data_IF_725756856559
#
_entry.id   IF_725756856559
#
_cell.length_a   1.000
_cell.length_b   1.000
_cell.length_c   1.000
_cell.angle_alpha   90.00
_cell.angle_beta   90.00
_cell.angle_gamma   90.00
#
_symmetry.space_group_name_H-M   'P 1'
#
loop_
_entity.id
_entity.type
_entity.pdbx_description
1 polymer ?
#
# COMPACT_ATOMS: atom_id res chain seq x y z
N UNK A 1 -30.74 37.07 16.41
CA UNK A 1 -29.77 36.25 16.16
C UNK A 1 -30.61 34.89 15.84
N UNK A 2 -30.46 34.76 14.05
CA UNK A 2 -31.47 33.95 13.62
C UNK A 2 -30.86 32.74 13.55
N UNK A 3 -31.02 31.91 14.42
CA UNK A 3 -30.67 30.23 14.34
C UNK A 3 -30.95 29.63 13.02
N UNK A 4 -29.97 29.91 12.08
CA UNK A 4 -30.15 28.71 10.75
C UNK A 4 -30.76 27.94 10.59
N UNK A 5 -32.28 27.34 10.38
CA UNK A 5 -33.23 26.17 10.52
C UNK A 5 -32.10 25.23 9.24
N UNK A 6 -31.07 24.54 9.40
CA UNK A 6 -29.78 24.27 8.09
C UNK A 6 -30.81 22.79 8.57
N UNK A 7 -31.09 21.84 8.03
CA UNK A 7 -31.10 20.54 7.74
C UNK A 7 -29.85 19.89 8.20
N UNK A 8 -28.96 20.47 7.77
CA UNK A 8 -27.55 19.99 7.52
C UNK A 8 -26.42 19.63 8.96
N UNK A 9 -27.40 20.45 10.45
CA UNK A 9 -26.89 20.57 11.49
C UNK A 9 -26.99 18.59 12.25
N UNK A 10 -25.92 18.57 12.38
CA UNK A 10 -26.11 17.35 13.38
C UNK A 10 -27.32 17.05 14.48
N UNK A 11 -27.05 18.38 15.07
CA UNK A 11 -28.31 18.68 16.17
C UNK A 11 -29.85 18.45 15.78
N UNK A 12 -29.99 18.68 14.44
CA UNK A 12 -31.25 18.80 14.20
C UNK A 12 -32.30 17.74 13.88
N UNK A 13 -31.59 16.72 13.68
CA UNK A 13 -32.21 15.20 13.57
C UNK A 13 -32.01 15.07 15.17
N UNK A 14 -31.51 15.10 16.27
CA UNK A 14 -31.87 14.71 17.23
C UNK A 14 -32.97 15.94 17.97
N UNK A 15 -33.30 17.09 17.44
CA UNK A 15 -34.08 17.85 17.88
C UNK A 15 -35.44 17.05 17.08
N UNK A 16 -35.57 16.36 15.95
CA UNK A 16 -36.61 15.96 15.16
C UNK A 16 -36.63 14.58 16.34
N UNK A 17 -36.16 13.91 16.31
CA UNK A 17 -36.85 12.70 17.66
C UNK A 17 -37.27 13.36 18.86
N UNK A 18 -36.73 14.59 19.32
CA UNK A 18 -37.21 15.30 20.68
C UNK A 18 -38.70 14.99 20.27
N UNK A 19 -38.91 16.14 19.15
CA UNK A 19 -40.08 16.68 18.75
C UNK A 19 -41.15 15.52 18.93
N UNK A 20 -40.83 14.30 18.12
CA UNK A 20 -41.63 13.05 17.74
C UNK A 20 -41.78 12.46 19.03
N UNK A 21 -41.14 12.00 19.80
CA UNK A 21 -40.92 11.37 21.44
C UNK A 21 -42.42 12.55 22.32
N UNK A 22 -41.94 14.29 22.05
CA UNK A 22 -42.97 14.74 22.76
C UNK A 22 -44.30 14.54 22.39
N UNK A 23 -44.45 14.19 21.17
CA UNK A 23 -45.77 14.25 19.83
C UNK A 23 -46.85 12.56 20.69
N UNK A 24 -45.59 11.93 20.79
CA UNK A 24 -45.74 10.46 21.02
C UNK A 24 -46.49 10.18 22.79
N UNK A 25 -45.61 10.82 23.41
CA UNK A 25 -46.28 11.32 24.96
C UNK A 25 -47.21 12.49 25.31
N UNK A 26 -47.67 12.69 24.73
CA UNK A 26 -48.57 13.47 24.43
C UNK A 26 -48.49 14.80 25.11
N UNK A 27 -47.00 15.08 25.38
CA UNK A 27 -46.71 16.46 25.99
C UNK A 27 -47.05 17.47 25.50
N UNK A 28 -46.93 17.39 23.80
CA UNK A 28 -47.50 18.46 22.95
C UNK A 28 -48.32 17.67 22.17
N UNK A 29 -49.65 18.49 21.87
CA UNK A 29 -50.54 17.60 20.87
C UNK A 29 -50.69 18.42 19.50
N UNK A 30 -50.35 19.74 19.44
CA UNK A 30 -50.66 19.90 18.15
C UNK A 30 -48.91 19.89 17.56
N UNK A 31 -49.22 19.44 16.56
CA UNK A 31 -47.47 19.53 14.84
C UNK A 31 -46.64 20.58 15.14
N UNK A 32 -47.84 21.63 14.33
CA UNK A 32 -47.08 22.98 14.93
C UNK A 32 -46.38 23.87 15.99
N UNK A 33 -46.91 23.18 17.06
CA UNK A 33 -46.42 23.69 18.54
C UNK A 33 -45.20 23.09 18.41
N UNK A 34 -45.01 21.61 18.31
CA UNK A 34 -43.86 20.56 18.57
C UNK A 34 -42.88 21.73 18.04
N UNK A 35 -43.12 21.57 16.22
CA UNK A 35 -42.00 21.91 15.15
C UNK A 35 -41.86 23.52 15.78
N UNK A 36 -42.38 24.24 16.31
CA UNK A 36 -42.00 25.45 16.73
C UNK A 36 -41.03 25.38 18.06
N UNK A 37 -41.49 24.96 19.62
CA UNK A 37 -40.72 24.43 20.28
C UNK A 37 -39.18 23.77 19.91
N UNK A 38 -39.65 22.97 19.47
CA UNK A 38 -38.04 22.36 18.99
C UNK A 38 -37.52 23.07 17.46
N UNK A 39 -37.74 23.84 17.27
CA UNK A 39 -36.72 24.50 15.76
C UNK A 39 -36.58 23.63 14.67
N UNK A 40 -37.85 23.35 14.71
CA UNK A 40 -37.71 22.27 13.42
C UNK A 40 -39.13 22.32 12.14
N UNK A 41 -38.53 22.31 11.27
CA UNK A 41 -39.34 22.43 9.75
C UNK A 41 -40.62 21.44 9.91
N UNK A 42 -41.82 21.84 10.00
CA UNK A 42 -42.92 21.46 10.01
C UNK A 42 -43.35 20.16 8.99
N UNK A 43 -42.62 20.78 7.74
CA UNK A 43 -42.53 19.78 6.70
C UNK A 43 -41.75 18.27 6.78
N UNK A 44 -40.56 18.62 7.58
CA UNK A 44 -39.55 17.59 7.80
C UNK A 44 -40.48 16.73 9.15
N UNK A 45 -40.42 17.23 10.15
CA UNK A 45 -41.59 16.99 11.29
C UNK A 45 -42.44 15.90 11.22
N UNK A 46 -43.28 16.25 10.18
CA UNK A 46 -44.36 15.35 9.26
C UNK A 46 -44.42 14.08 8.51
N UNK A 47 -43.01 14.72 7.70
CA UNK A 47 -42.98 13.25 6.92
C UNK A 47 -41.73 12.22 7.72
N UNK A 48 -41.26 12.43 8.56
CA UNK A 48 -40.26 11.46 9.95
C UNK A 48 -41.62 10.76 10.71
N UNK A 49 -42.98 11.42 10.84
CA UNK A 49 -43.80 10.94 11.57
C UNK A 49 -44.78 9.75 10.87
N UNK A 50 -44.47 9.63 9.63
CA UNK A 50 -44.95 9.12 8.69
C UNK A 50 -43.97 8.09 8.17
N UNK A 51 -43.22 7.79 9.00
CA UNK A 51 -41.66 6.98 9.21
C UNK A 51 -40.38 6.93 7.99
N UNK A 52 -40.82 8.34 7.27
CA UNK A 52 -39.48 8.78 6.38
C UNK A 52 -38.04 8.69 7.13
N UNK A 53 -37.27 8.20 6.64
CA UNK A 53 -35.47 7.98 7.30
C UNK A 53 -34.87 9.07 6.24
N UNK A 54 -33.68 10.01 6.97
CA UNK A 54 -32.93 10.93 6.63
C UNK A 54 -32.18 10.83 4.81
N UNK A 55 -32.40 11.52 4.75
CA UNK A 55 -31.44 11.50 3.30
C UNK A 55 -30.17 10.59 3.06
N UNK A 56 -29.14 10.97 4.28
CA UNK A 56 -28.13 9.82 4.28
C UNK A 56 -28.39 8.36 4.81
N UNK A 57 -29.91 8.16 5.45
CA UNK A 57 -30.19 7.03 5.81
C UNK A 57 -30.81 5.91 4.85
N UNK A 58 -31.32 6.82 3.88
CA UNK A 58 -32.36 6.49 2.72
C UNK A 58 -31.60 5.28 1.81
N UNK A 59 -30.30 5.06 1.90
CA UNK A 59 -29.71 4.27 1.17
C UNK A 59 -29.15 3.48 2.05
N UNK A 60 -29.23 3.19 3.12
CA UNK A 60 -28.68 2.55 4.11
C UNK A 60 -29.53 0.87 3.85
N UNK A 61 -30.58 1.33 3.57
CA UNK A 61 -31.45 0.09 3.48
C UNK A 61 -31.72 -0.75 2.42
N UNK A 62 -31.30 -0.20 1.30
CA UNK A 62 -31.00 -0.43 0.06
C UNK A 62 -29.67 -1.60 0.05
N UNK A 63 -28.66 -1.11 1.37
CA UNK A 63 -27.13 -1.97 1.01
C UNK A 63 -27.63 -3.57 1.99
N UNK A 64 -27.23 -4.15 1.00
CA UNK A 64 -27.32 -5.44 1.29
C UNK A 64 -26.25 -6.00 2.73
N UNK A 65 -25.19 -5.08 2.90
CA UNK A 65 -24.83 -5.25 4.29
C UNK A 65 -24.84 -3.67 5.22
N UNK A 66 -24.81 -3.98 6.46
CA UNK A 66 -25.28 -3.13 7.27
C UNK A 66 -23.85 -2.26 7.84
N UNK A 67 -23.90 -1.27 8.30
CA UNK A 67 -22.59 -0.61 8.75
C UNK A 67 -21.72 -1.07 9.48
N UNK A 68 -22.33 -2.22 10.59
CA UNK A 68 -21.64 -2.66 11.83
C UNK A 68 -21.29 -4.05 10.83
N UNK A 69 -21.36 -4.61 10.18
CA UNK A 69 -21.08 -5.29 9.10
C UNK A 69 -19.85 -5.32 8.02
N UNK A 70 -19.95 -3.92 7.89
CA UNK A 70 -19.14 -3.80 6.78
C UNK A 70 -17.85 -2.93 7.75
N UNK A 71 -18.35 -2.60 9.29
CA UNK A 71 -16.47 -2.51 10.01
C UNK A 71 -16.56 -3.69 10.33
N UNK A 72 -16.64 -4.73 10.65
CA UNK A 72 -16.31 -6.00 10.95
C UNK A 72 -15.22 -6.59 9.81
N UNK A 73 -15.99 -6.44 8.54
CA UNK A 73 -15.09 -6.35 7.49
C UNK A 73 -13.84 -6.25 7.33
N UNK A 74 -13.86 -4.56 7.50
CA UNK A 74 -12.69 -3.59 7.66
C UNK A 74 -11.92 -4.18 8.38
N UNK A 75 -11.99 -4.25 9.79
CA UNK A 75 -11.19 -4.52 11.33
C UNK A 75 -10.82 -5.97 10.39
N UNK A 76 -11.10 -7.14 10.25
CA UNK A 76 -10.59 -8.15 9.58
C UNK A 76 -9.75 -8.20 8.65
N UNK A 77 -9.80 -6.82 7.28
CA UNK A 77 -8.70 -6.63 6.73
C UNK A 77 -7.42 -6.25 7.28
N UNK A 78 -7.75 -4.98 7.79
CA UNK A 78 -6.74 -4.50 9.04
C UNK A 78 -5.83 -5.36 9.89
N UNK A 79 -6.26 -6.04 10.14
CA UNK A 79 -5.72 -7.25 11.05
C UNK A 79 -5.10 -8.32 10.39
N UNK A 80 -5.86 -8.80 9.40
CA UNK A 80 -4.97 -9.49 8.74
C UNK A 80 -3.79 -9.22 7.23
N UNK A 81 -3.91 -7.94 7.43
CA UNK A 81 -2.85 -6.38 6.62
C UNK A 81 -1.48 -6.20 7.78
N UNK A 82 -1.82 -6.77 9.30
CA UNK A 82 -0.98 -6.11 10.02
C UNK A 82 -0.26 -7.32 10.01
N UNK A 83 -0.97 -8.73 10.31
CA UNK A 83 0.01 -9.62 10.72
C UNK A 83 1.09 -10.27 8.79
N UNK A 84 0.99 -9.22 8.02
CA UNK A 84 1.26 -9.41 6.71
C UNK A 84 1.17 -10.71 5.78
N UNK A 85 -0.67 -10.53 6.09
CA UNK A 85 -1.04 -11.63 4.98
C UNK A 85 -2.12 -11.01 4.30
N UNK A 86 -2.16 -9.83 4.20
CA UNK A 86 -3.69 -9.26 3.49
C UNK A 86 -4.58 -9.82 2.62
N UNK A 87 -5.91 -10.12 2.83
CA UNK A 87 -6.53 -10.43 1.88
C UNK A 87 -6.74 -10.69 0.35
N UNK A 88 -7.00 -11.21 -0.11
CA UNK A 88 -7.22 -11.52 -1.73
C UNK A 88 -8.61 -10.87 -1.65
N UNK A 89 -8.66 -10.19 -2.91
CA UNK A 89 -10.19 -9.93 -3.25
C UNK A 89 -11.77 -10.69 -3.36
N UNK A 90 -10.76 -12.09 -3.46
CA UNK A 90 -11.67 -13.31 -3.13
C UNK A 90 -12.16 -13.97 -1.90
N UNK A 91 -11.36 -13.86 -1.19
CA UNK A 91 -11.44 -14.11 0.30
C UNK A 91 -12.54 -12.83 1.14
N UNK A 92 -12.42 -11.44 0.77
CA UNK A 92 -12.84 -10.66 1.30
C UNK A 92 -15.15 -10.77 0.55
N UNK A 93 -14.88 -11.05 -0.34
CA UNK A 93 -16.10 -11.50 -0.97
C UNK A 93 -17.16 -13.05 -0.49
N UNK A 94 -15.97 -14.04 -0.03
CA UNK A 94 -16.32 -15.19 0.77
C UNK A 94 -16.61 -14.75 2.32
N UNK A 95 -15.89 -13.92 3.12
CA UNK A 95 -16.23 -12.86 4.00
C UNK A 95 -17.21 -12.35 4.67
N UNK A 96 -18.07 -11.74 3.03
CA UNK A 96 -18.91 -11.20 3.19
C UNK A 96 -19.93 -11.66 2.91
N UNK A 97 -20.03 -12.96 2.01
CA UNK A 97 -20.76 -14.04 1.88
C UNK A 97 -21.09 -14.55 3.25
N UNK A 98 -19.91 -14.93 3.92
CA UNK A 98 -20.46 -15.92 5.16
C UNK A 98 -21.45 -14.82 6.16
N UNK A 99 -20.75 -13.70 6.37
CA UNK A 99 -21.80 -12.88 7.03
C UNK A 99 -23.22 -12.28 7.13
N UNK A 100 -23.37 -11.80 4.84
CA UNK A 100 -24.52 -12.51 4.58
C UNK A 100 -25.83 -13.47 4.88
N UNK A 101 -24.83 -14.87 4.62
CA UNK A 101 -25.56 -15.78 5.00
C UNK A 101 -26.44 -16.18 5.94
N UNK A 102 -25.46 -15.72 7.41
CA UNK A 102 -26.29 -16.31 8.63
C UNK A 102 -27.18 -14.60 9.06
N UNK A 103 -27.93 -13.85 8.23
CA UNK A 103 -28.40 -12.90 8.17
C UNK A 103 -29.75 -12.59 7.61
N UNK A 104 -29.20 -13.77 5.81
CA UNK A 104 -30.36 -13.64 4.81
C UNK A 104 -29.51 -14.22 3.65
N UNK A 105 -29.87 -15.41 3.72
CA UNK A 105 -29.03 -16.83 2.70
C UNK A 105 -29.38 -16.35 1.44
N UNK A 106 -30.41 -15.21 1.21
CA UNK A 106 -30.52 -14.92 -0.65
C UNK A 106 -29.91 -13.91 -1.37
N UNK A 107 -29.10 -13.21 -0.44
CA UNK A 107 -28.71 -12.24 -0.80
C UNK A 107 -26.67 -12.08 -1.13
N UNK A 108 -26.52 -11.57 -2.47
CA UNK A 108 -24.94 -11.89 -2.77
C UNK A 108 -24.72 -10.48 -2.48
N UNK A 109 -23.20 -10.27 -2.24
CA UNK A 109 -23.04 -9.08 -2.13
C UNK A 109 -22.01 -8.29 -3.29
N UNK A 110 -22.34 -6.94 -3.47
CA UNK A 110 -21.43 -6.13 -4.32
C UNK A 110 -20.98 -5.16 -4.30
N UNK A 111 -19.95 -5.31 -5.12
CA UNK A 111 -18.43 -4.80 -5.45
C UNK A 111 -17.66 -3.62 -4.67
N UNK A 112 -18.80 -2.82 -4.15
CA UNK A 112 -18.02 -1.65 -3.42
C UNK A 112 -17.73 -0.95 -2.00
N UNK A 113 -16.74 -1.20 -1.77
CA UNK A 113 -16.00 -0.43 -0.28
C UNK A 113 -15.54 0.40 -0.68
N UNK A 114 -15.99 1.96 -0.32
CA UNK A 114 -15.07 3.22 -0.99
C UNK A 114 -13.53 3.47 0.01
N UNK A 115 -13.56 2.19 1.29
CA UNK A 115 -12.36 2.85 2.08
C UNK A 115 -11.02 1.81 1.95
N UNK A 116 -11.39 0.96 0.95
CA UNK A 116 -10.69 -0.19 0.44
C UNK A 116 -10.37 0.03 -0.92
N UNK A 117 -8.78 -0.15 -0.94
CA UNK A 117 -7.64 0.19 -2.42
C UNK A 117 -7.27 -1.51 -2.77
N UNK A 118 -7.71 -2.02 -3.84
CA UNK A 118 -6.58 -3.07 -4.38
C UNK A 118 -5.02 -2.89 -5.03
N UNK A 119 -4.17 -3.42 -4.09
CA UNK A 119 -3.10 -3.00 -4.64
C UNK A 119 -1.74 -4.16 -5.02
N UNK A 120 -1.21 -4.14 -5.60
CA UNK A 120 -0.27 -5.08 -6.24
C UNK A 120 0.40 -5.32 -4.77
N UNK A 121 0.59 -6.69 -3.82
CA UNK A 121 1.45 -7.08 -3.34
C UNK A 121 2.92 -7.37 -3.58
N UNK A 122 4.02 -6.61 -3.27
CA UNK A 122 5.46 -6.93 -3.49
C UNK A 122 5.58 -8.38 -2.32
N UNK A 123 5.93 -9.50 -3.25
CA UNK A 123 6.73 -10.39 -2.57
C UNK A 123 7.97 -10.32 -2.00
N UNK A 124 7.81 -10.38 -0.48
CA UNK A 124 8.63 -10.64 0.54
C UNK A 124 9.23 -11.57 0.64
N UNK A 125 10.62 -12.70 0.33
CA UNK A 125 10.99 -13.84 1.09
C UNK A 125 10.88 -13.60 2.62
N UNK A 126 10.53 -14.98 3.77
CA UNK A 126 10.82 -15.27 4.75
C UNK A 126 11.98 -14.34 5.43
N UNK A 127 13.02 -15.01 4.74
CA UNK A 127 14.12 -14.54 5.29
C UNK A 127 14.39 -12.77 5.07
N UNK A 128 14.11 -11.95 4.46
CA UNK A 128 13.69 -10.78 4.72
C UNK A 128 12.96 -10.39 5.03
N UNK A 129 11.45 -11.14 5.62
CA UNK A 129 10.58 -10.57 6.92
C UNK A 129 11.24 -10.66 7.86
N UNK A 130 11.92 -11.74 8.69
CA UNK A 130 12.67 -11.53 9.95
C UNK A 130 13.89 -10.55 10.12
N UNK A 131 14.86 -10.23 9.19
CA UNK A 131 15.39 -9.32 9.18
C UNK A 131 15.05 -7.97 8.89
N UNK A 132 13.59 -7.72 8.34
CA UNK A 132 12.91 -6.61 8.93
C UNK A 132 12.44 -6.07 9.90
N UNK A 133 12.60 -7.03 10.86
CA UNK A 133 12.05 -6.45 12.17
C UNK A 133 12.57 -5.69 12.92
N UNK A 134 11.46 -4.51 12.86
CA UNK A 134 11.85 -2.68 13.58
C UNK A 134 12.64 -2.59 14.68
N UNK A 135 12.54 -3.95 15.98
CA UNK A 135 13.22 -3.97 16.74
C UNK A 135 14.57 -4.11 16.73
N UNK A 136 15.37 -5.19 15.71
CA UNK A 136 16.12 -5.29 15.66
C UNK A 136 17.11 -4.30 14.44
N UNK A 137 16.19 -3.87 13.75
CA UNK A 137 16.32 -2.67 13.08
C UNK A 137 16.81 -1.59 13.86
N UNK A 138 16.15 -1.18 14.92
CA UNK A 138 15.97 -0.16 15.96
C UNK A 138 17.32 0.17 16.74
N UNK A 139 17.79 -1.65 17.05
CA UNK A 139 18.53 -2.06 17.88
C UNK A 139 20.16 -1.84 17.51
N UNK A 140 20.26 -1.94 15.92
CA UNK A 140 21.43 -2.14 14.97
C UNK A 140 22.05 -1.11 14.61
N UNK A 141 20.84 0.64 14.65
CA UNK A 141 21.22 1.76 14.24
C UNK A 141 21.17 2.16 15.34
N UNK A 142 20.72 2.47 16.72
CA UNK A 142 21.41 2.81 17.95
C UNK A 142 22.35 2.33 18.49
N UNK A 143 23.10 1.18 17.93
CA UNK A 143 24.36 0.84 18.31
C UNK A 143 25.51 1.58 17.38
N UNK A 144 25.18 1.57 16.02
CA UNK A 144 25.79 2.62 14.83
C UNK A 144 26.01 3.88 15.71
N UNK A 145 24.67 4.59 15.70
CA UNK A 145 25.23 5.88 16.54
C UNK A 145 25.93 5.50 17.45
N UNK A 146 25.94 5.21 18.79
CA UNK A 146 26.79 5.30 19.46
C UNK A 146 28.01 5.12 19.13
N UNK A 147 28.46 3.74 18.35
CA UNK A 147 29.99 3.89 17.75
C UNK A 147 30.02 5.37 17.26
N UNK A 148 29.43 6.05 16.59
CA UNK A 148 29.84 7.56 15.64
C UNK A 148 30.05 8.22 16.66
N UNK A 149 29.13 8.27 18.20
CA UNK A 149 29.87 9.10 19.14
C UNK A 149 30.61 9.15 19.83
N UNK A 150 31.20 7.40 20.09
CA UNK A 150 32.57 7.16 20.63
C UNK A 150 33.49 7.71 20.06
N UNK A 151 33.54 6.81 19.15
CA UNK A 151 35.07 7.02 18.08
C UNK A 151 35.13 8.38 16.85
N UNK A 152 33.93 8.72 17.28
CA UNK A 152 34.00 10.54 16.46
C UNK A 152 33.68 10.38 15.49
N UNK A 153 32.97 9.32 14.85
CA UNK A 153 33.25 9.09 13.21
C UNK A 153 32.16 9.95 12.29
N UNK A 154 32.41 10.96 11.27
CA UNK A 154 31.87 11.90 10.67
C UNK A 154 30.98 11.14 9.66
N UNK A 155 30.09 11.67 9.45
CA UNK A 155 29.28 11.31 8.21
C UNK A 155 29.81 10.84 6.63
N UNK A 156 31.19 12.25 6.81
CA UNK A 156 31.79 12.15 5.46
C UNK A 156 32.75 10.66 5.35
N UNK A 157 32.96 9.69 6.73
CA UNK A 157 34.05 9.11 6.72
C UNK A 157 33.00 7.46 6.71
N UNK A 158 31.45 7.47 6.02
CA UNK A 158 31.01 6.32 6.24
C UNK A 158 30.45 6.44 4.48
N UNK A 159 31.17 5.21 4.01
CA UNK A 159 30.40 4.43 3.19
C UNK A 159 30.23 3.03 2.85
N UNK A 160 29.08 3.05 1.83
CA UNK A 160 28.20 1.67 1.26
C UNK A 160 29.05 1.32 0.17
N UNK A 161 29.35 -0.06 0.76
CA UNK A 161 29.92 -0.71 -0.35
C UNK A 161 29.15 -1.87 -1.18
N UNK A 162 29.58 -1.93 -2.25
CA UNK A 162 28.33 -3.09 -2.84
C UNK A 162 28.96 -4.11 -4.44
N UNK A 163 28.59 -4.81 -4.16
CA UNK A 163 28.40 -5.97 -5.32
C UNK A 163 27.94 -6.28 -6.42
N UNK A 164 28.04 -5.49 -7.72
CA UNK A 164 27.13 -6.32 -8.79
C UNK A 164 27.46 -7.01 -9.80
N UNK A 165 27.01 -8.47 -10.13
CA UNK A 165 27.60 -9.02 -11.12
C UNK A 165 27.09 -8.77 -12.54
N UNK A 166 27.62 -8.30 -13.95
CA UNK A 166 26.96 -7.87 -14.95
C UNK A 166 27.62 -9.66 -16.33
N UNK A 167 26.46 -10.38 -16.15
CA UNK A 167 26.61 -11.23 -16.55
C UNK A 167 27.22 -11.17 -18.62
N UNK A 168 27.97 -11.19 -18.83
CA UNK A 168 28.54 -10.93 -20.26
C UNK A 168 27.64 -11.79 -21.18
N UNK A 169 27.19 -11.42 -22.91
CA UNK A 169 26.53 -12.29 -23.53
C UNK A 169 25.02 -12.15 -23.15
N UNK A 170 24.60 -11.55 -22.13
CA UNK A 170 23.15 -11.90 -21.48
C UNK A 170 22.50 -11.05 -21.85
N UNK A 171 21.56 -10.65 -23.34
CA UNK A 171 20.72 -9.59 -23.34
C UNK A 171 19.59 -9.69 -22.72
N UNK A 172 19.12 -8.30 -22.34
CA UNK A 172 17.83 -8.51 -21.31
C UNK A 172 17.07 -8.28 -22.69
N UNK A 173 15.33 -8.35 -21.99
CA UNK A 173 14.64 -8.51 -22.44
C UNK A 173 14.41 -7.58 -23.91
N UNK A 174 14.84 -7.88 -24.98
CA UNK A 174 14.78 -6.77 -25.95
C UNK A 174 13.50 -6.60 -26.94
N UNK A 175 13.03 -5.55 -27.62
CA UNK A 175 11.58 -5.47 -27.77
C UNK A 175 12.31 -6.39 -29.73
N UNK A 176 11.39 -7.22 -29.99
CA UNK A 176 11.92 -7.93 -31.57
C UNK A 176 11.23 -7.83 -31.75
N UNK A 177 11.02 -7.75 -33.43
CA UNK A 177 10.04 -8.23 -34.68
C UNK A 177 10.27 -9.51 -34.94
N UNK A 178 8.53 -9.71 -35.33
CA UNK A 178 9.03 -11.44 -35.33
C UNK A 178 7.44 -11.18 -36.16
N UNK A 179 7.34 -12.60 -37.37
CA UNK A 179 6.19 -12.75 -37.76
C UNK A 179 4.87 -12.79 -36.93
N UNK A 180 3.77 -12.52 -37.01
CA UNK A 180 2.82 -12.41 -36.89
C UNK A 180 2.07 -14.16 -36.59
N UNK A 181 2.49 -14.82 -37.54
CA UNK A 181 1.89 -16.44 -37.30
C UNK A 181 2.58 -16.96 -35.90
N UNK A 182 2.94 -16.80 -35.12
CA UNK A 182 4.12 -17.32 -34.20
C UNK A 182 3.38 -17.38 -32.66
N UNK A 183 2.39 -18.33 -32.43
CA UNK A 183 2.26 -18.57 -31.16
C UNK A 183 3.27 -18.20 -30.07
N UNK A 184 3.00 -17.69 -28.89
CA UNK A 184 4.19 -17.54 -27.55
C UNK A 184 5.04 -16.52 -27.81
N UNK A 185 6.10 -16.39 -27.19
CA UNK A 185 6.96 -14.98 -27.09
C UNK A 185 8.12 -15.90 -27.89
N UNK A 186 8.76 -14.88 -28.64
CA UNK A 186 9.56 -14.87 -29.24
C UNK A 186 11.24 -15.22 -28.80
N UNK A 187 11.85 -16.45 -28.67
CA UNK A 187 13.41 -16.75 -28.04
C UNK A 187 14.21 -15.72 -28.53
N UNK A 188 15.26 -15.31 -28.48
CA UNK A 188 16.30 -14.75 -28.81
C UNK A 188 17.52 -15.98 -28.33
N UNK A 189 18.46 -16.36 -29.02
CA UNK A 189 19.09 -17.31 -29.05
C UNK A 189 20.86 -16.67 -28.62
N UNK A 190 20.59 -16.69 -26.71
CA UNK A 190 21.98 -16.32 -26.43
C UNK A 190 22.91 -17.00 -27.27
N UNK A 191 24.36 -16.13 -27.12
CA UNK A 191 25.55 -17.11 -27.13
C UNK A 191 25.77 -17.66 -25.63
N UNK A 192 26.22 -18.94 -25.55
CA UNK A 192 26.41 -19.76 -24.73
C UNK A 192 27.52 -19.43 -23.28
N UNK A 193 28.16 -18.27 -23.71
CA UNK A 193 29.30 -17.57 -22.80
C UNK A 193 28.72 -17.50 -22.22
N UNK A 194 28.56 -17.42 -20.77
CA UNK A 194 27.88 -16.72 -19.19
C UNK A 194 28.91 -16.26 -18.06
N UNK A 195 30.14 -15.56 -19.18
CA UNK A 195 31.21 -15.26 -18.23
C UNK A 195 30.46 -13.75 -16.82
N UNK A 196 30.96 -14.06 -16.60
CA UNK A 196 30.57 -12.55 -15.15
C UNK A 196 31.89 -11.60 -15.29
N UNK A 197 31.30 -10.68 -15.21
CA UNK A 197 32.03 -9.72 -14.60
C UNK A 197 31.58 -8.83 -13.28
N UNK A 198 32.48 -8.77 -12.26
CA UNK A 198 32.04 -8.48 -11.17
C UNK A 198 32.29 -6.93 -11.10
N UNK A 199 31.49 -5.97 -10.10
CA UNK A 199 31.79 -4.53 -10.36
C UNK A 199 31.75 -4.33 -8.70
N UNK A 200 32.54 -3.46 -7.98
CA UNK A 200 32.82 -3.47 -6.77
C UNK A 200 32.03 -1.86 -6.72
N UNK A 201 31.64 -1.79 -6.52
CA UNK A 201 30.96 0.16 -6.25
C UNK A 201 31.17 0.80 -4.48
N UNK A 202 31.52 1.82 -4.54
CA UNK A 202 31.73 2.56 -3.15
C UNK A 202 31.13 3.71 -3.09
N UNK A 203 30.06 4.39 -2.71
CA UNK A 203 29.68 5.71 -2.45
C UNK A 203 29.49 5.91 -0.87
N UNK A 204 30.29 7.23 -0.64
CA UNK A 204 30.02 8.01 0.57
C UNK A 204 28.57 7.99 0.70
N UNK A 205 28.50 8.18 1.99
CA UNK A 205 27.00 9.38 2.42
C UNK A 205 26.81 10.84 2.31
N UNK A 206 27.53 11.62 2.13
CA UNK A 206 27.86 12.66 1.07
C UNK A 206 27.57 12.79 -0.21
N UNK A 207 27.29 11.70 -0.76
CA UNK A 207 27.53 11.55 -2.28
C UNK A 207 28.64 11.19 -2.94
N UNK A 208 29.77 11.10 -2.45
CA UNK A 208 31.35 11.09 -2.66
C UNK A 208 31.30 9.29 -3.60
N UNK A 209 31.27 9.58 -5.39
CA UNK A 209 32.03 7.91 -5.29
C UNK A 209 32.71 7.73 -5.69
N UNK A 210 33.58 6.70 -5.08
CA UNK A 210 34.81 6.34 -5.16
C UNK A 210 34.89 5.28 -6.44
N UNK A 211 35.93 5.50 -6.85
CA UNK A 211 36.06 4.60 -8.46
C UNK A 211 35.74 3.44 -8.37
N UNK A 212 35.07 2.41 -9.24
CA UNK A 212 34.66 1.14 -8.94
C UNK A 212 35.91 -0.33 -9.59
N UNK A 213 35.83 -0.85 -8.75
CA UNK A 213 36.79 -1.88 -8.84
C UNK A 213 36.34 -2.91 -9.75
N UNK A 214 36.36 -3.35 -11.41
CA UNK A 214 36.38 -4.11 -12.18
C UNK A 214 36.92 -5.40 -12.03
N UNK A 215 35.99 -6.41 -11.77
CA UNK A 215 37.61 -7.96 -12.06
C UNK A 215 36.47 -8.54 -12.72
N UNK A 216 37.16 -9.54 -13.65
CA UNK A 216 36.94 -9.91 -14.80
C UNK A 216 37.25 -11.71 -14.53
N UNK A 217 36.55 -12.70 -14.72
CA UNK A 217 37.07 -13.72 -14.41
C UNK A 217 37.72 -14.44 -15.70
N UNK A 218 39.05 -14.11 -15.35
CA UNK A 218 40.22 -14.38 -16.37
C UNK A 218 41.59 -15.02 -15.70
N UNK A 219 42.11 -16.42 -16.44
CA UNK A 219 43.60 -16.36 -15.24
C UNK A 219 44.78 -15.43 -16.15
N UNK A 220 44.53 -14.80 -17.09
CA UNK A 220 44.95 -13.54 -17.55
C UNK A 220 44.55 -12.61 -17.99
N UNK A 221 45.08 -10.98 -17.60
CA UNK A 221 44.70 -9.69 -18.38
C UNK A 221 45.39 -9.98 -19.05
N UNK A 222 44.99 -8.96 -20.05
CA UNK A 222 45.37 -8.44 -21.26
C UNK A 222 44.95 -7.19 -21.59
N UNK A 223 45.88 -5.83 -20.72
CA UNK A 223 45.94 -4.25 -21.11
C UNK A 223 44.97 -3.75 -22.34
N UNK A 224 45.26 -4.70 -23.42
CA UNK A 224 44.20 -4.44 -24.92
C UNK A 224 42.79 -4.00 -25.13
N UNK A 225 42.11 -5.34 -24.25
CA UNK A 225 40.83 -5.01 -24.07
C UNK A 225 40.23 -3.30 -22.93
N UNK A 226 41.15 -2.83 -22.34
CA UNK A 226 40.33 -1.74 -21.96
C UNK A 226 41.13 -0.44 -22.18
N UNK A 227 42.03 -0.47 -23.43
CA UNK A 227 42.46 0.69 -24.22
C UNK A 227 42.07 1.64 -25.52
N UNK A 228 40.94 0.86 -25.83
CA UNK A 228 39.83 1.65 -26.71
C UNK A 228 38.15 1.08 -26.44
N UNK A 229 37.40 1.67 -26.16
CA UNK A 229 37.26 2.91 -25.50
C UNK A 229 37.89 2.79 -24.12
N UNK A 230 38.87 4.10 -23.96
CA UNK A 230 39.51 4.07 -22.62
C UNK A 230 38.61 4.22 -21.01
N UNK A 231 38.62 3.09 -20.43
CA UNK A 231 37.76 3.76 -19.41
C UNK A 231 38.92 4.54 -18.86
N UNK A 232 37.97 5.21 -17.84
CA UNK A 232 38.58 6.22 -17.21
C UNK A 232 39.53 6.18 -16.00
N UNK A 233 40.70 6.86 -16.31
CA UNK A 233 42.11 6.27 -15.81
C UNK A 233 41.98 6.22 -14.30
N UNK A 234 41.35 6.48 -13.25
CA UNK A 234 40.76 6.51 -11.81
C UNK A 234 39.93 4.94 -11.98
N UNK A 235 39.72 4.31 -12.53
CA UNK A 235 39.11 2.86 -12.28
C UNK A 235 40.26 1.58 -12.32
N UNK A 236 40.10 0.86 -11.19
CA UNK A 236 40.44 -0.06 -11.13
C UNK A 236 39.97 -1.22 -11.65
N UNK A 237 40.59 -2.34 -12.71
CA UNK A 237 40.41 -3.57 -13.41
C UNK A 237 41.70 -4.80 -12.55
N UNK A 238 41.11 -5.53 -12.20
CA UNK A 238 41.66 -6.68 -11.85
C UNK A 238 41.11 -7.88 -12.66
N UNK A 239 41.08 -9.30 -12.39
CA UNK A 239 40.95 -10.43 -12.71
C UNK A 239 41.24 -11.81 -11.36
N UNK A 240 40.20 -12.76 -11.45
CA UNK A 240 40.14 -13.64 -10.40
C UNK A 240 39.95 -15.30 -11.09
N UNK A 241 40.41 -15.79 -10.89
CA UNK A 241 39.85 -17.52 -12.13
C UNK A 241 38.41 -17.40 -11.89
N UNK A 242 37.63 -16.95 -10.57
CA UNK A 242 36.35 -17.57 -10.45
C UNK A 242 35.53 -16.05 -10.84
N UNK A 243 35.89 -14.93 -10.88
CA UNK A 243 35.20 -13.56 -11.17
C UNK A 243 35.02 -13.14 -9.55
#
# INVERSE_FOLDING_TARGET
MVKSRTKNDPSYEGRLSLAIDALNNEKITKLRDAARTFDVSLTTLRRRLKGSVPAHNAGITRRKMTPTEEAVLRGWVFSLERRGVPPRQHMLHEMANILLAQRDPTKIPEKRQPDLKAKFARRLSYSRALCEDPVVIGGFFEEIKQLKEEYGIADEDIYNFDETGFAMGISSTAKVICSSDRSGKPSLIQPGNREWVTVVECVGSTGTVVPPLIIFKSGTNRAEWYTSPKLPPDWSITHSPNG
#
